data_IF_602006180132
#
_entry.id   IF_602006180132
#
_cell.length_a   1.000
_cell.length_b   1.000
_cell.length_c   1.000
_cell.angle_alpha   90.00
_cell.angle_beta   90.00
_cell.angle_gamma   90.00
#
_symmetry.space_group_name_H-M   'P 1'
#
loop_
_entity.id
_entity.type
_entity.pdbx_description
1 polymer ?
#
# COMPACT_ATOMS: atom_id res chain seq x y z
N UNK A 1 -5.64 -19.68 -4.21
CA UNK A 1 -4.11 -18.70 -4.95
C UNK A 1 -4.22 -17.25 -4.56
N UNK A 2 -3.34 -16.70 -4.23
CA UNK A 2 -3.18 -15.41 -4.11
C UNK A 2 -4.18 -14.30 -4.96
N UNK A 3 -4.84 -14.64 -5.93
CA UNK A 3 -4.90 -14.19 -7.09
C UNK A 3 -6.58 -13.78 -6.65
N UNK A 4 -7.21 -14.72 -5.88
CA UNK A 4 -8.62 -15.10 -5.29
C UNK A 4 -9.36 -14.02 -4.19
N UNK A 5 -7.77 -12.78 -4.04
CA UNK A 5 -8.33 -12.06 -3.58
C UNK A 5 -8.91 -10.58 -3.82
N UNK A 6 -8.62 -10.70 -5.72
CA UNK A 6 -8.78 -9.66 -6.53
C UNK A 6 -9.60 -9.83 -7.59
N UNK A 7 -9.75 -11.47 -7.90
CA UNK A 7 -10.55 -12.11 -8.95
C UNK A 7 -11.89 -11.51 -9.06
N UNK A 8 -12.73 -11.23 -8.55
CA UNK A 8 -13.63 -9.99 -8.64
C UNK A 8 -13.49 -8.82 -9.11
N UNK A 9 -12.29 -8.19 -9.07
CA UNK A 9 -12.20 -7.10 -9.43
C UNK A 9 -11.22 -7.20 -11.32
N UNK A 10 -11.05 -8.17 -11.59
CA UNK A 10 -10.44 -8.47 -12.92
C UNK A 10 -11.77 -8.89 -13.57
N UNK A 11 -13.08 -9.64 -12.89
CA UNK A 11 -14.22 -9.83 -13.43
C UNK A 11 -15.05 -8.52 -13.88
N UNK A 12 -15.02 -7.45 -12.74
CA UNK A 12 -15.23 -6.47 -13.25
C UNK A 12 -15.12 -5.18 -14.08
N UNK A 13 -13.43 -5.02 -14.11
CA UNK A 13 -12.75 -4.47 -14.47
C UNK A 13 -12.07 -5.47 -15.68
N UNK A 14 -12.22 -6.26 -17.06
CA UNK A 14 -11.70 -7.27 -17.40
C UNK A 14 -10.72 -6.47 -18.42
N UNK A 15 -10.36 -5.24 -18.61
CA UNK A 15 -9.71 -4.42 -19.45
C UNK A 15 -8.43 -4.22 -18.71
N UNK A 16 -8.27 -4.04 -17.19
CA UNK A 16 -7.38 -3.91 -16.43
C UNK A 16 -7.06 -5.23 -15.23
N UNK A 17 -7.25 -6.43 -15.93
CA UNK A 17 -7.52 -7.78 -15.20
C UNK A 17 -5.56 -8.06 -15.30
N UNK A 18 -5.24 -8.19 -16.98
CA UNK A 18 -4.06 -8.56 -16.72
C UNK A 18 -2.73 -7.74 -16.01
N UNK A 19 -3.01 -6.01 -16.27
CA UNK A 19 -2.33 -5.55 -15.43
C UNK A 19 -2.32 -5.26 -13.92
N UNK A 20 -3.42 -5.89 -13.86
CA UNK A 20 -3.89 -5.97 -11.74
C UNK A 20 -3.32 -7.03 -11.25
N UNK A 21 -3.73 -7.81 -11.94
CA UNK A 21 -3.15 -9.45 -11.50
C UNK A 21 -1.13 -9.52 -12.05
N UNK A 22 -0.87 -8.77 -12.61
CA UNK A 22 0.74 -8.60 -12.93
C UNK A 22 1.07 -8.26 -11.92
N UNK A 23 0.64 -6.87 -11.13
CA UNK A 23 1.26 -5.91 -10.44
C UNK A 23 0.45 -5.98 -8.76
N UNK A 24 -0.44 -6.78 -8.74
CA UNK A 24 -0.94 -7.71 -7.57
C UNK A 24 0.21 -8.53 -7.53
N UNK A 25 1.00 -9.47 -8.19
CA UNK A 25 1.74 -10.60 -7.84
C UNK A 25 3.19 -9.69 -7.37
N UNK A 26 3.54 -9.08 -8.23
CA UNK A 26 4.92 -8.19 -8.43
C UNK A 26 4.74 -7.88 -6.68
N UNK A 27 3.61 -7.04 -6.27
CA UNK A 27 3.42 -5.98 -4.96
C UNK A 27 3.51 -7.17 -3.48
N UNK A 28 2.80 -8.32 -4.41
CA UNK A 28 2.74 -9.63 -2.97
C UNK A 28 3.81 -10.28 -2.86
N UNK A 29 4.64 -10.55 -3.81
CA UNK A 29 5.16 -12.04 -3.99
C UNK A 29 7.12 -11.47 -4.49
N UNK A 30 7.08 -10.58 -5.24
CA UNK A 30 8.27 -10.22 -5.41
C UNK A 30 8.98 -9.21 -4.71
N UNK A 31 8.29 -8.10 -4.38
CA UNK A 31 8.47 -7.00 -3.46
C UNK A 31 8.05 -6.89 -2.35
N UNK A 32 7.11 -8.23 -2.14
CA UNK A 32 7.05 -8.33 -0.16
C UNK A 32 6.73 -7.88 0.61
N UNK A 33 5.40 -6.71 -0.07
CA UNK A 33 4.81 -5.75 0.75
C UNK A 33 3.77 -6.72 1.98
N UNK A 34 4.04 -6.03 3.18
CA UNK A 34 3.30 -6.03 3.73
C UNK A 34 1.30 -6.22 4.00
N UNK A 35 0.86 -5.26 3.27
CA UNK A 35 -0.34 -5.45 3.10
C UNK A 35 -0.48 -4.81 1.48
N UNK A 36 -1.33 -5.07 0.77
CA UNK A 36 -1.97 -5.12 -0.58
C UNK A 36 -3.56 -5.15 -0.70
N UNK A 37 -4.43 -3.76 -0.97
CA UNK A 37 -5.67 -3.44 -1.04
C UNK A 37 -6.24 -2.95 -2.45
N UNK A 38 -7.29 -3.88 -2.84
CA UNK A 38 -8.07 -3.13 -3.93
C UNK A 38 -9.13 -2.36 -3.75
N UNK A 39 -8.87 -1.23 -4.34
CA UNK A 39 -9.78 0.04 -3.72
C UNK A 39 -10.55 0.59 -5.40
N UNK A 40 -11.83 0.28 -5.11
CA UNK A 40 -12.65 0.56 -6.80
C UNK A 40 -12.90 1.81 -7.26
N UNK A 41 -13.23 2.50 -7.86
CA UNK A 41 -13.20 4.01 -8.05
C UNK A 41 -14.37 4.01 -9.82
N UNK A 42 -15.40 3.42 -9.18
CA UNK A 42 -16.71 3.30 -9.77
C UNK A 42 -16.79 4.77 -10.94
N UNK A 43 -16.36 5.75 -10.19
CA UNK A 43 -16.87 7.03 -11.38
C UNK A 43 -16.05 6.85 -12.40
N UNK A 44 -14.68 6.31 -12.66
CA UNK A 44 -13.80 6.24 -13.58
C UNK A 44 -14.05 4.49 -13.97
N UNK A 45 -14.33 3.87 -13.56
CA UNK A 45 -15.23 2.24 -13.74
C UNK A 45 -13.28 1.61 -13.88
N UNK A 46 -12.75 1.65 -12.62
CA UNK A 46 -11.51 1.22 -12.78
C UNK A 46 -11.28 0.96 -10.99
N UNK A 47 -10.22 0.35 -11.13
CA UNK A 47 -9.71 -0.25 -9.87
C UNK A 47 -8.39 0.22 -9.36
N UNK A 48 -7.94 0.49 -7.85
CA UNK A 48 -6.36 0.88 -8.30
C UNK A 48 -6.26 -0.22 -6.69
N UNK A 49 -4.84 -0.64 -6.57
CA UNK A 49 -3.64 -0.80 -5.78
C UNK A 49 -3.17 0.09 -4.80
N UNK A 50 -3.57 -0.35 -3.86
CA UNK A 50 -3.25 0.51 -2.11
C UNK A 50 -2.47 -0.87 -1.17
N UNK A 51 -1.08 -0.28 -1.13
CA UNK A 51 -0.67 -0.92 -0.11
C UNK A 51 0.74 -0.12 0.93
N UNK A 52 0.97 -1.19 1.67
CA UNK A 52 2.19 -1.06 2.94
C UNK A 52 3.00 -1.31 2.65
N UNK A 53 4.21 -0.82 2.33
CA UNK A 53 5.27 -1.89 2.79
C UNK A 53 5.74 -2.10 3.95
N UNK A 54 6.78 -2.80 4.80
CA UNK A 54 7.27 -3.15 5.70
C UNK A 54 8.43 -2.11 6.31
N UNK A 55 8.70 -1.25 5.65
CA UNK A 55 9.70 -0.23 6.06
C UNK A 55 9.04 0.73 7.01
N UNK A 56 7.93 1.21 6.72
CA UNK A 56 7.23 2.53 7.00
C UNK A 56 6.85 2.41 8.86
N UNK A 57 6.71 1.09 9.69
CA UNK A 57 6.27 1.30 10.68
C UNK A 57 7.35 1.80 11.68
N UNK A 58 8.90 1.98 10.92
CA UNK A 58 9.61 2.40 11.86
C UNK A 58 10.18 3.86 12.03
N UNK A 59 8.83 5.07 11.48
CA UNK A 59 9.17 6.57 11.53
C UNK A 59 8.15 6.87 12.68
N UNK A 60 8.52 6.25 13.89
CA UNK A 60 7.86 7.37 15.25
C UNK A 60 9.46 8.91 15.13
N UNK A 61 9.19 9.75 15.32
CA UNK A 61 10.35 11.15 15.10
C UNK A 61 10.93 10.29 16.41
N UNK A 62 12.11 10.80 16.95
CA UNK A 62 12.57 10.82 17.85
C UNK A 62 12.14 11.99 18.76
N UNK A 63 11.07 11.47 19.65
CA UNK A 63 10.78 12.48 20.83
C UNK A 63 12.27 13.42 21.33
N UNK A 64 12.01 14.35 20.91
CA UNK A 64 13.45 15.10 20.92
C UNK A 64 12.96 16.42 21.85
N UNK A 65 12.56 15.92 23.27
CA UNK A 65 12.59 16.89 24.38
C UNK A 65 14.22 17.11 25.14
N UNK A 66 14.62 17.80 24.43
CA UNK A 66 15.79 18.49 24.82
C UNK A 66 15.73 20.25 24.78
N UNK A 67 14.78 20.73 25.57
CA UNK A 67 14.76 21.86 26.05
C UNK A 67 15.22 22.12 27.10
N UNK A 68 16.44 22.25 26.86
CA UNK A 68 17.77 23.21 27.91
C UNK A 68 17.68 24.57 27.71
N UNK A 69 16.69 25.35 28.49
CA UNK A 69 16.68 26.24 28.76
C UNK A 69 17.95 26.10 30.03
N UNK A 70 18.78 27.42 29.50
CA UNK A 70 19.91 27.66 30.35
C UNK A 70 19.14 28.90 30.72
N UNK A 71 19.33 29.53 32.08
CA UNK A 71 18.62 30.97 32.60
C UNK A 71 20.43 31.28 33.27
N UNK A 72 20.29 32.25 32.44
CA UNK A 72 21.61 33.36 33.05
C UNK A 72 23.52 32.91 32.65
N UNK A 73 24.00 33.42 31.99
CA UNK A 73 25.17 33.74 32.13
C UNK A 73 25.44 34.42 31.04
#
# INVERSE_FOLDING_TARGET
>A
MKLDQISSYCDKYPQEASNLSQVYLDLTTVKSWAEVKVKDIEPLQRCVLLGRTKVHDRINPPSDNSAIYDPLG
#
